data_IF_958367240605
#
_entry.id   IF_958367240605
#
_cell.length_a   1.000
_cell.length_b   1.000
_cell.length_c   1.000
_cell.angle_alpha   90.00
_cell.angle_beta   90.00
_cell.angle_gamma   90.00
#
_symmetry.space_group_name_H-M   'P 1'
#
loop_
_entity.id
_entity.type
_entity.pdbx_description
1 polymer ?
#
# COMPACT_ATOMS: atom_id res chain seq x y z
N UNK A 1 -16.34 13.33 17.24
CA UNK A 1 -15.15 12.30 17.59
C UNK A 1 -15.27 12.01 16.18
N UNK A 2 -14.15 12.03 15.42
CA UNK A 2 -13.70 11.93 14.07
C UNK A 2 -14.15 9.87 13.89
N UNK A 3 -15.24 9.09 13.14
CA UNK A 3 -14.83 8.55 12.59
C UNK A 3 -14.20 7.61 12.52
N UNK A 4 -13.28 6.24 13.34
CA UNK A 4 -12.39 5.56 12.86
C UNK A 4 -12.24 5.04 11.48
N UNK A 5 -11.31 5.10 10.55
CA UNK A 5 -11.46 4.36 9.15
C UNK A 5 -11.45 3.21 9.32
N UNK A 6 -12.83 2.12 9.09
CA UNK A 6 -12.82 0.93 8.98
C UNK A 6 -12.33 0.18 7.77
N UNK A 7 -12.41 -1.78 7.33
CA UNK A 7 -11.85 -1.71 6.41
C UNK A 7 -12.55 -1.46 4.92
N UNK A 8 -14.16 -1.20 5.57
CA UNK A 8 -15.15 -0.53 4.54
C UNK A 8 -14.78 0.63 3.58
N UNK A 9 -14.51 1.75 4.69
CA UNK A 9 -14.22 2.81 4.35
C UNK A 9 -12.65 2.78 3.60
N UNK A 10 -11.79 2.19 3.99
CA UNK A 10 -10.80 1.72 3.29
C UNK A 10 -10.63 1.20 1.35
N UNK A 11 -11.75 0.14 1.85
CA UNK A 11 -11.35 -0.12 0.17
C UNK A 11 -12.47 0.61 -0.55
N UNK A 12 -13.64 1.04 -0.20
CA UNK A 12 -14.40 2.09 -0.84
C UNK A 12 -13.34 3.70 -1.40
N UNK A 13 -12.51 3.80 -0.36
CA UNK A 13 -11.19 4.95 -0.71
C UNK A 13 -10.54 4.05 -1.83
N UNK A 14 -9.69 3.16 -1.67
CA UNK A 14 -9.11 2.68 -2.81
C UNK A 14 -9.77 2.57 -3.83
N UNK A 15 -11.11 1.84 -4.13
CA UNK A 15 -11.56 1.93 -5.21
C UNK A 15 -12.10 2.94 -5.93
N UNK A 16 -12.18 4.45 -5.27
CA UNK A 16 -12.35 5.47 -5.57
C UNK A 16 -10.92 6.07 -6.09
N UNK A 17 -9.76 5.70 -6.17
CA UNK A 17 -8.62 5.82 -6.67
C UNK A 17 -7.43 6.59 -5.69
N UNK A 18 -8.07 6.73 -4.19
CA UNK A 18 -7.65 7.60 -3.33
C UNK A 18 -6.53 7.02 -2.29
N UNK A 19 -5.15 7.89 -2.51
CA UNK A 19 -4.36 7.38 -1.33
C UNK A 19 -4.59 7.50 -0.05
N UNK A 20 -4.33 6.64 0.84
CA UNK A 20 -4.67 6.37 2.02
C UNK A 20 -3.75 6.39 3.05
N UNK A 21 -3.36 7.26 3.91
CA UNK A 21 -2.37 7.42 4.44
C UNK A 21 -3.21 6.87 6.42
N UNK A 22 -2.74 6.01 6.76
CA UNK A 22 -3.19 5.46 8.17
C UNK A 22 -2.14 4.95 9.40
N UNK A 23 -2.26 5.20 10.62
CA UNK A 23 -1.36 4.79 11.89
C UNK A 23 -0.96 3.28 11.34
N UNK A 24 0.26 2.59 11.81
CA UNK A 24 0.61 1.50 11.61
C UNK A 24 -0.50 0.36 12.31
N UNK A 25 -0.81 0.72 13.51
CA UNK A 25 -1.43 0.09 14.27
C UNK A 25 -3.01 -0.38 13.35
N UNK A 26 -3.51 0.53 12.69
CA UNK A 26 -4.69 0.79 11.69
C UNK A 26 -4.02 -0.18 10.65
N UNK A 27 -3.52 -0.38 10.42
CA UNK A 27 -3.06 -1.08 8.80
C UNK A 27 -2.76 -2.71 9.52
N UNK A 28 -2.06 -2.84 11.20
CA UNK A 28 -1.71 -4.15 11.11
C UNK A 28 -3.30 -4.77 11.47
N UNK A 29 -4.23 -4.24 12.15
CA UNK A 29 -5.55 -4.70 12.16
C UNK A 29 -6.67 -5.12 11.02
N UNK A 30 -6.05 -4.08 9.43
CA UNK A 30 -6.80 -4.21 8.47
C UNK A 30 -6.06 -5.04 7.24
N UNK A 31 -4.87 -5.44 7.70
CA UNK A 31 -3.98 -6.00 6.73
C UNK A 31 -3.92 -7.65 6.68
N UNK A 32 -5.08 -8.41 7.63
CA UNK A 32 -5.59 -9.43 6.98
C UNK A 32 -6.64 -9.78 6.09
N UNK A 33 -7.14 -8.42 5.55
CA UNK A 33 -7.63 -8.39 4.58
C UNK A 33 -7.24 -8.59 2.68
N UNK A 34 -5.91 -8.16 2.93
CA UNK A 34 -4.85 -7.70 2.42
C UNK A 34 -4.25 -8.86 1.38
N UNK A 35 -3.86 -9.71 0.70
CA UNK A 35 -3.20 -11.02 0.35
C UNK A 35 -1.55 -9.71 -0.27
N UNK A 36 -0.52 -10.63 0.28
CA UNK A 36 0.64 -9.99 0.36
C UNK A 36 1.33 -10.48 -0.95
N UNK A 37 1.62 -10.08 -2.06
CA UNK A 37 1.99 -10.74 -2.88
C UNK A 37 3.54 -10.47 -3.11
N UNK A 38 3.92 -9.50 -3.09
CA UNK A 38 5.71 -9.34 -3.02
C UNK A 38 6.06 -8.57 -1.76
N UNK A 39 7.17 -8.71 -0.56
CA UNK A 39 7.69 -7.93 0.27
C UNK A 39 8.63 -7.18 -0.86
N UNK A 40 8.92 -5.84 -0.61
CA UNK A 40 10.81 -5.62 -1.19
C UNK A 40 10.98 -4.57 -0.38
N UNK A 41 12.39 -5.26 0.03
CA UNK A 41 13.08 -4.16 0.83
C UNK A 41 13.35 -2.84 0.46
N UNK A 42 13.75 -2.18 1.38
CA UNK A 42 13.86 -0.65 0.64
C UNK A 42 15.17 -0.78 2.00
N UNK A 43 15.80 -1.38 2.70
CA UNK A 43 16.86 -1.18 4.22
C UNK A 43 15.73 0.01 5.07
N UNK A 44 16.77 0.72 5.33
CA UNK A 44 16.47 1.94 6.62
C UNK A 44 15.07 2.30 6.00
N UNK A 45 14.29 2.50 4.96
CA UNK A 45 13.13 2.89 5.07
C UNK A 45 11.49 1.91 4.96
N UNK A 46 12.17 1.02 5.48
CA UNK A 46 10.94 -0.33 5.62
C UNK A 46 10.53 -0.42 4.37
N UNK A 47 9.87 -2.23 4.44
CA UNK A 47 9.75 -2.34 3.22
C UNK A 47 8.37 -1.72 3.19
N UNK A 48 8.09 -2.21 1.68
CA UNK A 48 7.27 -2.34 0.56
C UNK A 48 6.64 -3.42 -0.08
N UNK A 49 5.04 -2.88 0.42
CA UNK A 49 4.58 -4.25 0.00
C UNK A 49 3.53 -4.13 -1.27
N UNK A 50 3.59 -5.09 -1.87
CA UNK A 50 2.74 -4.99 -3.02
C UNK A 50 1.54 -6.23 -2.73
N UNK A 51 0.47 -5.62 -2.52
CA UNK A 51 -0.39 -6.58 -2.08
C UNK A 51 -1.69 -6.82 -3.00
N UNK A 52 -2.95 -7.80 -2.87
CA UNK A 52 -3.60 -7.53 -3.74
C UNK A 52 -4.92 -7.26 -2.68
N UNK A 53 -6.43 -6.78 -3.02
CA UNK A 53 -6.92 -6.23 -2.04
C UNK A 53 -8.52 -6.76 -2.56
N UNK A 54 -9.42 -6.28 -1.79
CA UNK A 54 -11.01 -6.37 -2.15
C UNK A 54 -11.45 -5.52 -3.15
N UNK A 55 -12.04 -5.39 -3.55
CA UNK A 55 -12.91 -4.60 -4.75
C UNK A 55 -14.48 -4.26 -4.42
N UNK A 56 -15.18 -3.31 -4.49
CA UNK A 56 -16.57 -3.65 -3.88
C UNK A 56 -17.15 -3.62 -5.44
N UNK A 57 -17.84 -4.89 -5.21
CA UNK A 57 -18.64 -6.04 -6.08
C UNK A 57 -18.05 -6.33 -6.70
N UNK A 58 -16.38 -6.67 -7.08
CA UNK A 58 -15.84 -6.74 -8.03
C UNK A 58 -15.29 -8.55 -7.38
N UNK A 59 -15.20 -9.33 -8.37
CA UNK A 59 -15.03 -10.78 -8.67
C UNK A 59 -13.32 -10.77 -8.47
N UNK A 60 -13.07 -9.74 -9.23
CA UNK A 60 -11.63 -9.97 -9.19
C UNK A 60 -10.80 -8.87 -8.06
N UNK A 61 -9.67 -9.00 -7.90
CA UNK A 61 -9.07 -8.46 -6.40
C UNK A 61 -7.96 -7.16 -7.46
N UNK A 62 -8.57 -6.06 -6.80
CA UNK A 62 -7.28 -5.18 -6.99
C UNK A 62 -6.28 -5.01 -6.71
N UNK A 63 -5.05 -3.73 -6.75
CA UNK A 63 -4.26 -4.08 -6.54
C UNK A 63 -3.63 -3.32 -5.75
N UNK A 64 -2.65 -2.73 -5.29
CA UNK A 64 -2.34 -1.39 -3.97
C UNK A 64 -0.67 -1.99 -3.77
N UNK A 65 0.10 -0.58 -3.40
CA UNK A 65 1.22 -0.77 -2.45
C UNK A 65 1.36 0.08 -1.46
N UNK A 66 1.83 -1.22 -0.37
CA UNK A 66 1.59 -0.16 1.05
C UNK A 66 2.90 -0.18 0.96
N UNK A 67 3.64 1.68 1.38
CA UNK A 67 5.06 1.55 1.91
C UNK A 67 4.57 1.99 3.32
N UNK A 68 5.59 2.38 4.03
CA UNK A 68 5.86 3.48 5.34
C UNK A 68 6.72 4.68 4.70
N UNK A 69 5.44 5.78 5.02
CA UNK A 69 5.91 7.01 4.84
C UNK A 69 7.18 7.09 5.76
N UNK A 70 6.32 7.16 7.28
CA UNK A 70 7.01 7.52 8.26
C UNK A 70 7.29 6.07 9.43
N UNK A 71 7.68 6.62 10.35
CA UNK A 71 7.96 5.34 11.32
C UNK A 71 6.54 4.69 11.84
N UNK A 72 5.54 5.61 12.43
CA UNK A 72 4.11 5.28 12.36
C UNK A 72 3.09 5.24 11.91
N UNK A 73 3.27 5.90 10.34
CA UNK A 73 2.22 5.71 9.49
C UNK A 73 2.69 4.83 8.05
N UNK A 74 1.69 4.53 7.97
CA UNK A 74 1.88 3.65 6.41
C UNK A 74 0.69 3.58 5.47
N UNK A 75 0.71 3.96 4.54
CA UNK A 75 -0.07 4.41 3.00
C UNK A 75 -0.23 3.75 2.26
N UNK A 76 -1.13 3.43 1.86
CA UNK A 76 -2.00 2.22 0.83
C UNK A 76 -2.48 3.24 -0.80
N UNK A 77 -1.81 2.97 -1.70
CA UNK A 77 -1.86 3.51 -3.02
C UNK A 77 -2.84 2.21 -3.53
N UNK A 78 -4.16 2.43 -4.15
CA UNK A 78 -4.27 1.97 -5.05
C UNK A 78 -3.88 1.76 -6.70
N UNK A 79 -3.28 0.44 -7.14
CA UNK A 79 -2.94 0.12 -8.73
C UNK A 79 -3.93 -0.08 -9.58
N UNK A 80 -3.69 0.27 -10.72
CA UNK A 80 -5.03 -0.17 -11.78
C UNK A 80 -4.40 -1.75 -11.94
N UNK A 81 -3.12 -2.23 -11.83
CA UNK A 81 -2.65 -3.58 -12.58
C UNK A 81 -1.40 -3.78 -11.51
N UNK A 82 -1.30 -5.14 -11.88
CA UNK A 82 0.31 -5.64 -11.95
C UNK A 82 1.09 -4.99 -12.59
N UNK A 83 0.86 -4.54 -13.72
CA UNK A 83 1.92 -3.84 -14.31
C UNK A 83 2.82 -2.69 -13.96
N UNK A 84 1.55 -2.23 -13.72
CA UNK A 84 1.72 -0.63 -13.07
C UNK A 84 2.50 -0.82 -11.13
N UNK A 85 2.18 -2.17 -11.06
CA UNK A 85 2.54 -2.33 -9.57
C UNK A 85 4.10 -2.21 -9.48
N UNK A 86 4.35 -3.41 -10.56
CA UNK A 86 5.92 -3.53 -10.37
C UNK A 86 6.62 -2.24 -10.79
N UNK A 87 5.99 -1.89 -12.13
CA UNK A 87 7.00 -0.80 -12.41
C UNK A 87 7.11 0.54 -11.47
N UNK A 88 5.99 0.84 -10.64
CA UNK A 88 6.11 1.77 -9.91
C UNK A 88 7.05 1.15 -8.63
N UNK A 89 7.17 -0.08 -7.82
CA UNK A 89 8.01 -0.21 -7.12
C UNK A 89 9.48 -0.59 -7.46
N UNK A 90 9.79 -0.85 -8.80
CA UNK A 90 11.21 -0.56 -9.81
C UNK A 90 11.44 0.84 -9.59
N UNK A 91 10.81 1.76 -9.73
CA UNK A 91 10.54 3.09 -9.81
C UNK A 91 11.04 3.95 -8.30
N UNK A 92 10.38 2.75 -7.39
CA UNK A 92 10.51 3.13 -5.98
C UNK A 92 12.05 2.74 -5.07
N UNK A 93 12.80 1.84 -6.07
CA UNK A 93 13.81 0.93 -5.19
C UNK A 93 15.34 1.82 -6.01
N UNK A 94 14.55 2.40 -7.65
CA UNK A 94 15.97 3.27 -8.01
C UNK A 94 16.42 4.37 -7.27
N UNK A 95 15.01 5.11 -6.91
CA UNK A 95 15.03 6.39 -6.03
C UNK A 95 15.89 6.34 -4.65
N UNK A 96 15.50 5.27 -3.80
CA UNK A 96 15.90 4.69 -2.83
C UNK A 96 17.40 4.39 -3.39
N UNK A 97 18.14 3.90 -4.01
CA UNK A 97 19.65 3.39 -4.61
C UNK A 97 20.28 4.59 -4.72
N UNK A 98 19.55 5.75 -5.25
CA UNK A 98 19.97 7.21 -5.60
C UNK A 98 20.32 7.70 -4.44
N UNK A 99 19.50 7.34 -2.90
CA UNK A 99 20.07 8.01 -1.46
C UNK A 99 20.98 7.86 -1.51
N UNK A 100 21.88 6.87 -1.45
CA UNK A 100 22.38 5.89 -0.95
C UNK A 100 23.74 6.02 -1.96
N UNK A 101 24.09 6.44 -3.39
CA UNK A 101 24.95 6.28 -3.90
C UNK A 101 25.52 7.93 -3.68
N UNK A 102 25.00 9.32 -3.34
CA UNK A 102 25.41 10.19 -2.58
C UNK A 102 26.16 10.99 -1.38
#
# INVERSE_FOLDING_TARGET
MKKKLDLTDLIEALAAGRIVPLPVERWRNLAGAFTVVETIPTGLAGDILLVRRPVPGGRTPGWALVEQSKPDERVVRPLPGRKQALALAGERLAAYERMWDG
#
